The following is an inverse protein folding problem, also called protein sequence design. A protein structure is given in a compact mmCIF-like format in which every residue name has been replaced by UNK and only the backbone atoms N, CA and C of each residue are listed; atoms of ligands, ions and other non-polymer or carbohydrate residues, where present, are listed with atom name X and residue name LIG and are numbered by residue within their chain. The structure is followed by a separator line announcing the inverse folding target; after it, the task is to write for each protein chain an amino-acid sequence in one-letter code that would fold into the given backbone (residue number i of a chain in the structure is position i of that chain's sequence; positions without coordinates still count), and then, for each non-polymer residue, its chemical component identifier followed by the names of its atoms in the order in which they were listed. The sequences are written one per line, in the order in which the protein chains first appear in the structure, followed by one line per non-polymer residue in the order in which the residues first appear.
data_IF_475567024715
#
_entry.id   IF_475567024715
#
_cell.length_a   1.000
_cell.length_b   1.000
_cell.length_c   1.000
_cell.angle_alpha   90.00
_cell.angle_beta   90.00
_cell.angle_gamma   90.00
#
_symmetry.space_group_name_H-M   'P 1'
#
loop_
_entity.id
_entity.type
_entity.pdbx_description
1 polymer ?
#
# COMPACT_ATOMS: atom_id res chain seq x y z
N UNK A 1 -12.07 12.98 11.94
CA UNK A 1 -12.10 11.74 12.38
C UNK A 1 -11.23 10.86 11.58
N UNK A 2 -9.91 10.50 12.57
CA UNK A 2 -9.24 10.06 11.73
C UNK A 2 -9.22 8.27 11.87
N UNK A 3 -10.07 7.52 12.25
CA UNK A 3 -10.13 5.97 12.42
C UNK A 3 -10.41 5.80 11.15
N UNK A 4 -9.34 4.25 11.12
CA UNK A 4 -9.46 3.65 9.77
C UNK A 4 -10.75 2.41 10.07
N UNK A 5 -11.74 2.43 8.97
CA UNK A 5 -12.49 1.95 8.70
C UNK A 5 -12.03 0.33 7.53
N UNK A 6 -11.79 0.44 6.57
CA UNK A 6 -10.90 -0.35 5.86
C UNK A 6 -9.54 -0.38 5.53
N UNK A 7 -9.19 -1.33 4.74
CA UNK A 7 -7.92 -1.27 4.61
C UNK A 7 -7.80 -2.86 3.38
N UNK A 8 -7.75 -2.53 2.49
CA UNK A 8 -7.32 -3.34 1.29
C UNK A 8 -5.98 -3.49 0.64
N UNK A 9 -5.37 -4.61 0.48
CA UNK A 9 -4.17 -4.90 -0.41
C UNK A 9 -4.61 -5.50 -1.32
N UNK A 10 -3.41 -5.51 -2.39
CA UNK A 10 -3.61 -5.98 -4.13
C UNK A 10 -2.16 -6.31 -4.54
N UNK A 11 -1.63 -7.28 -4.91
CA UNK A 11 -0.57 -7.32 -5.70
C UNK A 11 -0.59 -6.41 -7.08
N UNK A 12 0.22 -5.60 -7.75
CA UNK A 12 0.65 -4.90 -8.96
C UNK A 12 1.74 -5.09 -9.12
N UNK A 13 2.52 -4.66 -10.90
CA UNK A 13 3.74 -4.75 -11.24
C UNK A 13 4.05 -3.56 -11.07
N UNK A 14 5.78 -3.50 -10.33
CA UNK A 14 6.55 -2.21 -10.54
C UNK A 14 7.17 -2.24 -12.15
N UNK A 15 7.88 -1.12 -12.06
CA UNK A 15 8.32 -0.70 -13.25
C UNK A 15 9.78 -1.40 -13.93
N UNK A 16 9.91 -2.77 -13.35
CA UNK A 16 11.24 -3.90 -13.41
C UNK A 16 10.45 -4.95 -13.48
N UNK A 17 8.85 -4.90 -13.47
CA UNK A 17 8.23 -6.01 -13.98
C UNK A 17 8.33 -7.05 -12.52
N UNK A 18 8.52 -6.75 -11.37
CA UNK A 18 8.57 -7.25 -10.46
C UNK A 18 7.14 -7.25 -9.54
N UNK A 19 6.40 -8.17 -8.72
CA UNK A 19 5.02 -7.92 -8.10
C UNK A 19 5.78 -7.30 -7.06
N UNK A 20 4.78 -6.76 -6.67
CA UNK A 20 4.80 -5.68 -5.49
C UNK A 20 3.56 -5.42 -5.12
N UNK A 21 3.18 -4.69 -3.59
CA UNK A 21 2.27 -4.37 -2.94
C UNK A 21 1.50 -2.85 -2.88
N UNK A 22 -0.47 -3.07 -3.64
CA UNK A 22 -0.31 -1.66 -3.48
C UNK A 22 -1.56 -1.67 -2.37
N UNK A 23 -1.51 -0.58 -1.83
CA UNK A 23 -2.60 -0.63 -0.29
C UNK A 23 -3.78 0.76 -1.05
N UNK A 24 -5.18 0.06 -0.80
CA UNK A 24 -6.17 1.63 -0.07
C UNK A 24 -6.28 1.42 1.45
N UNK A 25 -6.72 2.42 1.58
CA UNK A 25 -6.92 2.87 3.36
C UNK A 25 -8.29 3.69 3.24
N UNK A 26 -9.37 3.54 3.72
CA UNK A 26 -10.64 4.28 3.81
C UNK A 26 -10.66 4.71 6.09
N UNK A 27 -11.44 6.13 6.02
CA UNK A 27 -10.90 6.40 6.63
C UNK A 27 -12.54 6.51 7.56
N UNK A 28 -12.89 6.77 8.60
CA UNK A 28 -14.35 6.84 9.12
C UNK A 28 -15.17 8.13 8.70
N UNK A 29 -14.63 9.32 8.28
CA UNK A 29 -14.48 10.40 7.98
C UNK A 29 -15.03 10.60 6.64
N UNK A 30 -14.73 9.75 5.46
CA UNK A 30 -14.84 9.22 4.03
C UNK A 30 -13.61 9.95 3.34
N UNK A 31 -12.67 10.04 3.99
CA UNK A 31 -11.17 10.07 3.49
C UNK A 31 -10.47 8.91 2.85
N UNK A 32 -9.76 9.07 1.58
CA UNK A 32 -9.19 7.95 0.97
C UNK A 32 -7.65 8.10 0.37
N UNK A 33 -6.67 7.02 1.10
CA UNK A 33 -5.79 7.42 0.67
C UNK A 33 -5.26 5.70 -0.12
N UNK A 34 -4.47 5.76 -0.93
CA UNK A 34 -3.34 4.78 -1.79
C UNK A 34 -1.80 5.04 -1.69
N UNK A 35 -1.50 3.84 -1.87
CA UNK A 35 -0.29 4.11 -1.73
C UNK A 35 0.65 2.87 -2.50
N UNK A 36 1.91 2.49 -3.12
CA UNK A 36 2.32 1.38 -3.58
C UNK A 36 3.17 1.55 -3.03
N UNK A 37 4.15 0.18 -2.87
CA UNK A 37 5.36 -0.05 -1.82
C UNK A 37 6.73 -0.13 -3.18
N UNK A 38 7.85 0.51 -3.43
CA UNK A 38 8.84 0.59 -4.01
C UNK A 38 9.39 -0.86 -3.44
N UNK A 39 9.56 -1.89 -4.62
CA UNK A 39 10.09 -3.26 -4.75
C UNK A 39 12.05 -3.15 -4.51
N UNK A 40 12.66 -3.84 -3.65
CA UNK A 40 14.02 -3.29 -3.15
C UNK A 40 13.97 -3.16 -2.01
N UNK A 41 12.53 -2.49 -1.17
CA UNK A 41 13.00 -1.59 0.11
C UNK A 41 13.36 -2.30 1.49
N UNK A 42 13.00 -4.33 0.68
CA UNK A 42 13.10 -5.26 1.24
C UNK A 42 14.54 -5.82 1.88
N UNK A 43 15.41 -5.02 1.78
CA UNK A 43 16.88 -5.87 1.62
C UNK A 43 17.58 -5.31 3.27
N UNK A 44 16.90 -4.80 4.15
CA UNK A 44 17.77 -4.55 5.31
C UNK A 44 18.35 -5.87 5.88
N UNK A 45 19.44 -6.34 6.07
CA UNK A 45 19.91 -7.47 7.40
C UNK A 45 20.10 -6.17 8.27
N UNK A 46 19.64 -6.89 9.53
CA UNK A 46 19.43 -6.64 10.98
C UNK A 46 20.17 -5.23 11.31
#
# INVERSE_FOLDING_TARGET
MTHIIEVHGRQIIDSRGNPTVEVEVELSSGAFGRAAVPSGASTGEH
#
